data_IF_096608994376
#
_entry.id   IF_096608994376
#
_cell.length_a   1.000
_cell.length_b   1.000
_cell.length_c   1.000
_cell.angle_alpha   90.00
_cell.angle_beta   90.00
_cell.angle_gamma   90.00
#
_symmetry.space_group_name_H-M   'P 1'
#
loop_
_entity.id
_entity.type
_entity.pdbx_description
1 polymer ?
#
# COMPACT_ATOMS: atom_id res chain seq x y z
N UNK A 1 15.54 -16.92 19.55
CA UNK A 1 16.77 -16.96 18.66
C UNK A 1 16.48 -15.02 18.98
N UNK A 2 17.28 -14.71 18.51
CA UNK A 2 17.45 -12.45 17.88
C UNK A 2 16.79 -12.51 16.73
N UNK A 3 15.99 -11.50 16.66
CA UNK A 3 15.53 -10.88 15.45
C UNK A 3 16.62 -10.43 14.58
N UNK A 4 16.25 -10.02 13.30
CA UNK A 4 17.34 -9.64 12.34
C UNK A 4 16.75 -8.72 11.44
N UNK A 5 17.03 -7.37 12.01
CA UNK A 5 16.73 -6.09 11.06
C UNK A 5 16.65 -6.61 9.53
N UNK A 6 15.84 -6.36 9.13
CA UNK A 6 15.27 -6.19 7.18
C UNK A 6 16.85 -5.08 7.23
N UNK A 7 17.46 -5.17 6.11
CA UNK A 7 18.22 -4.42 5.48
C UNK A 7 17.39 -3.99 4.04
N UNK A 8 16.97 -2.22 4.05
CA UNK A 8 16.16 -2.07 3.11
C UNK A 8 17.47 -1.44 2.03
N UNK A 9 17.07 -1.69 0.67
CA UNK A 9 18.43 -1.22 -0.21
C UNK A 9 17.70 -0.24 -1.29
N UNK A 10 18.07 0.77 -2.07
CA UNK A 10 16.89 0.75 -3.04
C UNK A 10 17.84 0.04 -4.17
N UNK A 11 17.26 0.34 -5.47
CA UNK A 11 17.51 -0.55 -6.91
C UNK A 11 18.99 0.22 -7.55
N UNK A 12 19.27 1.21 -7.23
CA UNK A 12 20.39 2.16 -7.35
C UNK A 12 21.85 1.73 -6.63
N UNK A 13 21.41 0.73 -5.95
CA UNK A 13 22.61 -0.04 -5.40
C UNK A 13 22.91 -1.17 -5.39
N UNK A 14 22.03 -1.51 -6.08
CA UNK A 14 22.50 -3.27 -6.63
C UNK A 14 23.61 -2.84 -8.50
N UNK A 15 23.67 -1.52 -8.75
CA UNK A 15 24.16 -0.91 -9.44
C UNK A 15 26.13 -1.14 -9.21
N UNK A 16 26.42 -2.08 -10.03
CA UNK A 16 28.03 -2.00 -9.39
C UNK A 16 28.93 -1.26 -9.49
N UNK A 17 28.50 -0.79 -10.90
CA UNK A 17 29.06 0.35 -11.68
C UNK A 17 29.08 1.91 -10.77
N UNK A 18 27.78 2.15 -9.69
CA UNK A 18 27.75 3.31 -9.49
C UNK A 18 28.66 3.35 -7.93
N UNK A 19 28.02 2.51 -7.31
CA UNK A 19 28.70 1.90 -5.85
C UNK A 19 30.17 1.06 -5.51
N UNK A 20 30.53 1.10 -6.30
CA UNK A 20 31.94 -0.54 -6.00
C UNK A 20 31.14 -1.67 -5.19
N UNK A 21 30.26 -2.22 -5.98
CA UNK A 21 30.34 -3.36 -5.74
C UNK A 21 29.54 -3.50 -3.61
N UNK A 22 28.57 -2.38 -3.22
CA UNK A 22 28.65 -2.24 -1.89
C UNK A 22 27.68 -3.37 -1.18
N UNK A 23 26.65 -3.81 -2.22
CA UNK A 23 25.59 -4.87 -1.49
C UNK A 23 25.52 -5.60 -2.56
N UNK A 24 26.18 -7.41 -2.31
CA UNK A 24 26.24 -8.56 -2.42
C UNK A 24 24.42 -8.86 -1.75
N UNK A 25 23.75 -9.10 -2.34
CA UNK A 25 22.70 -9.87 -2.38
C UNK A 25 23.06 -11.11 -1.79
N UNK A 26 23.93 -12.28 -2.11
CA UNK A 26 24.16 -13.42 -2.23
C UNK A 26 24.87 -13.33 -0.64
N UNK A 27 25.02 -12.72 0.36
CA UNK A 27 25.69 -12.93 1.76
C UNK A 27 23.95 -12.76 2.50
N UNK A 28 23.08 -12.76 1.89
CA UNK A 28 22.01 -12.57 2.10
C UNK A 28 20.84 -14.04 1.96
N UNK A 29 20.55 -14.90 3.25
CA UNK A 29 19.41 -15.97 3.43
C UNK A 29 18.01 -15.69 2.42
N UNK A 30 17.35 -14.36 2.58
CA UNK A 30 16.13 -13.80 1.95
C UNK A 30 16.66 -12.69 1.02
N UNK A 31 15.99 -12.93 -0.16
CA UNK A 31 15.74 -11.35 -0.77
C UNK A 31 14.88 -11.31 -1.36
N UNK A 32 14.61 -9.77 -1.45
CA UNK A 32 12.88 -9.71 -1.37
C UNK A 32 12.93 -8.64 -2.37
N UNK A 33 12.00 -8.29 -2.94
CA UNK A 33 11.11 -7.41 -3.94
C UNK A 33 10.33 -6.64 -3.76
N UNK A 34 10.32 -5.17 -3.10
CA UNK A 34 8.89 -4.69 -2.87
C UNK A 34 8.70 -3.57 -4.07
N UNK A 35 7.89 -3.12 -3.81
CA UNK A 35 7.00 -1.65 -4.50
C UNK A 35 5.96 -1.46 -3.33
N UNK A 36 5.65 -0.34 -3.58
CA UNK A 36 4.34 0.34 -2.70
C UNK A 36 4.39 2.02 -2.49
N UNK A 37 3.49 2.23 -1.69
CA UNK A 37 3.21 3.55 -1.64
C UNK A 37 4.08 4.22 -0.41
N UNK A 38 3.72 5.32 0.32
CA UNK A 38 4.05 5.35 1.56
C UNK A 38 4.00 4.94 2.93
N UNK A 39 3.63 3.87 3.17
CA UNK A 39 3.76 2.78 4.07
C UNK A 39 4.72 2.25 3.90
N UNK A 40 5.42 1.48 2.86
CA UNK A 40 6.62 1.43 2.54
C UNK A 40 7.66 2.60 2.10
N UNK A 41 7.45 3.82 1.60
CA UNK A 41 8.28 4.43 1.07
C UNK A 41 8.75 5.84 1.89
N UNK A 42 7.89 6.16 3.03
CA UNK A 42 8.08 7.05 4.10
C UNK A 42 9.16 6.92 4.99
N UNK A 43 9.78 7.57 5.14
CA UNK A 43 10.99 7.42 6.48
C UNK A 43 11.33 9.06 6.73
N UNK A 44 10.75 10.34 5.97
CA UNK A 44 11.63 11.37 6.36
C UNK A 44 10.87 12.64 5.53
N UNK A 45 10.20 12.54 6.42
CA UNK A 45 9.13 14.06 6.83
C UNK A 45 8.48 13.91 8.49
N UNK A 46 9.37 15.12 9.09
CA UNK A 46 10.92 15.50 9.14
C UNK A 46 11.49 14.34 8.66
N UNK A 47 13.15 14.87 8.08
CA UNK A 47 13.94 13.56 8.29
C UNK A 47 14.34 12.89 9.40
N UNK A 48 14.30 13.23 10.43
CA UNK A 48 14.56 12.50 11.69
C UNK A 48 13.62 12.05 12.75
N UNK A 49 12.30 12.03 12.34
CA UNK A 49 11.19 11.10 13.26
C UNK A 49 10.20 10.27 12.25
N UNK A 50 10.85 9.80 10.83
CA UNK A 50 9.82 8.91 10.16
C UNK A 50 10.66 7.68 10.33
N UNK A 51 9.59 6.47 9.96
CA UNK A 51 10.20 4.98 9.09
C UNK A 51 9.28 4.33 8.52
N UNK A 52 8.78 3.25 8.20
CA UNK A 52 8.17 2.79 7.51
C UNK A 52 8.45 1.08 8.14
N UNK A 53 7.10 -0.06 7.19
CA UNK A 53 6.95 -0.75 7.80
C UNK A 53 8.47 -1.83 7.65
N UNK A 54 8.93 -1.62 6.05
CA UNK A 54 10.05 -2.45 5.83
C UNK A 54 11.27 -2.06 6.76
N UNK A 55 11.39 -1.11 7.03
CA UNK A 55 12.28 -0.72 8.11
C UNK A 55 12.21 -1.22 9.55
N UNK A 56 11.07 -1.14 9.72
CA UNK A 56 10.59 -1.57 11.51
C UNK A 56 10.53 -3.33 10.98
N UNK A 57 11.01 -3.83 10.22
CA UNK A 57 10.72 -5.04 9.89
C UNK A 57 12.10 -6.00 10.64
N UNK A 58 11.84 -6.70 11.48
CA UNK A 58 12.86 -7.77 12.25
C UNK A 58 12.44 -9.49 11.77
N UNK A 59 13.30 -9.93 11.11
CA UNK A 59 12.46 -11.36 10.91
C UNK A 59 13.51 -12.91 11.49
N UNK A 60 13.38 -13.91 11.32
CA UNK A 60 14.49 -14.80 11.92
C UNK A 60 15.38 -15.23 10.97
N UNK A 61 15.53 -14.84 9.86
CA UNK A 61 16.95 -15.23 8.56
C UNK A 61 16.79 -13.63 8.45
N UNK A 62 18.27 -13.59 7.86
CA UNK A 62 19.37 -12.54 7.64
C UNK A 62 18.26 -12.25 6.22
N UNK A 63 17.99 -10.74 6.20
CA UNK A 63 17.25 -10.74 4.39
C UNK A 63 17.19 -9.36 3.97
N UNK A 64 17.34 -9.33 2.52
CA UNK A 64 17.31 -7.78 2.16
C UNK A 64 16.27 -7.70 1.11
N UNK A 65 15.85 -6.75 1.08
CA UNK A 65 14.81 -6.15 0.29
C UNK A 65 15.53 -4.97 -0.36
N UNK A 66 15.04 -4.97 -1.95
CA UNK A 66 15.58 -3.81 -3.17
C UNK A 66 13.76 -3.36 -2.66
N UNK A 67 14.17 -2.10 -2.18
CA UNK A 67 13.04 -1.14 -2.23
C UNK A 67 12.60 -0.02 -3.26
N UNK A 68 11.56 -0.39 -4.23
CA UNK A 68 11.41 0.64 -5.30
C UNK A 68 10.10 1.58 -4.66
N UNK A 69 9.42 1.22 -3.50
CA UNK A 69 8.50 2.09 -3.48
C UNK A 69 8.54 3.57 -3.41
N UNK A 70 7.89 4.49 -3.72
CA UNK A 70 7.44 5.67 -3.26
C UNK A 70 6.27 6.50 -2.54
N UNK A 71 6.26 7.63 -2.23
CA UNK A 71 4.88 8.51 -1.69
C UNK A 71 4.27 8.64 -2.83
N UNK A 72 2.88 8.29 -2.46
CA UNK A 72 1.67 8.67 -3.18
C UNK A 72 1.48 7.47 -4.44
N UNK A 73 2.17 6.73 -4.56
CA UNK A 73 1.94 5.73 -5.70
C UNK A 73 0.40 4.49 -5.46
N UNK A 74 0.23 4.73 -6.27
CA UNK A 74 -1.13 3.78 -6.94
C UNK A 74 -0.68 2.56 -7.88
N UNK A 75 -1.37 1.47 -7.47
CA UNK A 75 -1.18 0.08 -7.36
C UNK A 75 -1.15 -0.03 -9.33
N UNK A 76 -2.01 1.09 -9.85
CA UNK A 76 -1.85 0.90 -11.47
C UNK A 76 -0.76 1.54 -12.19
N UNK A 77 0.01 2.69 -11.58
CA UNK A 77 1.55 3.05 -11.88
C UNK A 77 2.80 2.10 -12.12
N UNK A 78 2.57 1.06 -10.00
CA UNK A 78 3.07 0.06 -10.08
C UNK A 78 3.22 -0.88 -11.39
N UNK A 79 2.20 -1.16 -11.87
CA UNK A 79 2.16 -2.04 -12.82
C UNK A 79 2.64 -1.18 -14.69
N UNK A 80 3.16 -0.12 -14.35
CA UNK A 80 3.08 0.10 -15.95
C UNK A 80 4.62 0.55 -16.29
N UNK A 81 5.35 -0.09 -17.12
CA UNK A 81 6.45 0.21 -17.69
C UNK A 81 6.85 1.66 -17.74
N UNK A 82 6.15 2.15 -18.35
CA UNK A 82 6.27 3.69 -18.29
C UNK A 82 6.53 4.35 -17.08
N UNK A 83 6.18 4.40 -16.07
CA UNK A 83 6.54 4.64 -14.29
C UNK A 83 7.42 4.19 -13.75
N UNK A 84 7.30 2.50 -14.14
CA UNK A 84 7.95 2.00 -12.96
C UNK A 84 8.64 1.00 -14.16
N UNK A 85 9.92 1.22 -14.86
CA UNK A 85 10.67 0.59 -15.77
C UNK A 85 11.66 -0.81 -14.63
N UNK A 86 11.97 0.20 -13.75
CA UNK A 86 13.08 -0.50 -12.44
C UNK A 86 12.85 -1.52 -11.96
N UNK A 87 11.50 -1.23 -11.61
CA UNK A 87 10.65 -2.29 -10.34
C UNK A 87 10.14 -3.36 -11.49
N UNK A 88 9.83 -3.19 -12.86
CA UNK A 88 9.08 -4.05 -13.50
C UNK A 88 10.43 -4.91 -13.99
N UNK A 89 11.44 -4.59 -14.65
CA UNK A 89 12.49 -5.24 -15.12
C UNK A 89 13.21 -6.38 -13.86
N UNK A 90 13.40 -5.61 -12.32
CA UNK A 90 13.77 -6.22 -11.65
C UNK A 90 12.42 -7.79 -11.69
N UNK A 91 11.31 -7.26 -11.27
CA UNK A 91 9.92 -8.31 -10.98
C UNK A 91 10.01 -9.24 -12.30
N UNK A 92 10.41 -9.27 -13.37
CA UNK A 92 10.34 -10.08 -14.69
C UNK A 92 11.59 -10.74 -14.66
N UNK A 93 12.58 -10.05 -14.22
CA UNK A 93 14.38 -10.50 -14.71
C UNK A 93 14.63 -10.44 -16.19
N UNK A 94 14.04 -9.04 -16.36
CA UNK A 94 14.47 -8.51 -17.98
C UNK A 94 15.21 -7.60 -17.76
N UNK A 95 15.91 -7.39 -18.98
CA UNK A 95 17.33 -6.27 -19.00
C UNK A 95 18.83 -7.14 -18.47
N UNK A 96 19.54 -6.31 -18.11
CA UNK A 96 21.09 -7.01 -18.06
C UNK A 96 20.79 -7.61 -17.00
N UNK A 97 21.43 -8.71 -17.29
CA UNK A 97 21.48 -10.08 -16.58
C UNK A 97 22.37 -10.31 -15.35
N UNK A 98 22.97 -8.99 -15.07
CA UNK A 98 23.00 -8.43 -13.35
C UNK A 98 21.96 -8.16 -12.25
N UNK A 99 20.72 -7.74 -13.19
CA UNK A 99 19.73 -7.39 -12.35
C UNK A 99 18.63 -8.57 -12.30
N UNK A 100 19.05 -9.58 -13.09
CA UNK A 100 17.90 -10.99 -13.13
C UNK A 100 17.81 -11.52 -11.47
N UNK A 101 17.32 -10.78 -10.60
CA UNK A 101 17.69 -11.68 -9.67
C UNK A 101 16.29 -13.01 -9.48
N UNK A 102 16.43 -14.13 -8.77
CA UNK A 102 15.56 -14.70 -8.14
C UNK A 102 15.18 -14.46 -6.64
N UNK A 103 14.12 -13.63 -6.87
CA UNK A 103 13.18 -13.34 -4.97
C UNK A 103 12.86 -14.31 -4.53
N UNK A 104 12.92 -14.40 -2.94
CA UNK A 104 12.48 -15.02 -2.54
C UNK A 104 10.95 -14.64 -2.04
N UNK A 105 10.55 -13.54 -2.28
CA UNK A 105 9.40 -12.72 -2.41
C UNK A 105 8.94 -11.61 -3.22
N UNK A 106 7.68 -11.03 -3.29
CA UNK A 106 7.39 -9.87 -3.45
C UNK A 106 6.20 -9.32 -2.75
N UNK A 107 6.57 -8.00 -2.22
CA UNK A 107 6.10 -7.38 -0.89
C UNK A 107 5.67 -6.32 -1.90
N UNK A 108 4.15 -6.02 -1.87
CA UNK A 108 3.72 -5.04 -2.11
C UNK A 108 2.94 -3.81 -1.21
N UNK A 109 2.68 -2.87 -1.14
CA UNK A 109 1.63 -2.01 -0.45
C UNK A 109 1.23 -0.70 -1.50
N UNK A 110 -0.31 -1.06 -2.00
CA UNK A 110 -1.02 -0.67 -3.07
C UNK A 110 -2.44 -0.84 -2.85
N UNK A 111 -3.08 0.46 -3.45
CA UNK A 111 -4.56 0.45 -3.52
C UNK A 111 -5.06 1.09 -2.64
N UNK A 112 -4.61 2.03 -1.58
CA UNK A 112 -4.46 2.46 -0.48
C UNK A 112 -4.94 4.11 -1.01
N UNK A 113 -3.96 4.56 -2.05
CA UNK A 113 -3.70 5.75 -2.54
C UNK A 113 -5.10 5.86 -3.78
N UNK A 114 -5.05 4.82 -4.61
CA UNK A 114 -6.34 4.47 -5.27
C UNK A 114 -7.39 4.53 -5.10
N UNK A 115 -7.80 4.23 -3.55
CA UNK A 115 -8.94 4.45 -3.18
C UNK A 115 -8.80 6.08 -2.53
N UNK A 116 -8.17 6.81 -2.34
CA UNK A 116 -7.72 8.15 -2.09
C UNK A 116 -8.28 8.87 -3.24
N UNK A 117 -8.43 8.54 -4.20
CA UNK A 117 -8.03 9.76 -5.38
C UNK A 117 -9.46 9.19 -5.98
N UNK A 118 -9.53 8.11 -5.50
CA UNK A 118 -11.13 7.73 -6.40
C UNK A 118 -12.08 8.63 -5.23
N UNK A 119 -12.09 8.22 -4.13
CA UNK A 119 -12.58 9.35 -3.42
C UNK A 119 -12.71 10.97 -3.50
N UNK A 120 -11.58 11.45 -4.28
CA UNK A 120 -11.39 12.62 -4.02
C UNK A 120 -11.68 13.21 -5.37
N UNK A 121 -12.26 12.32 -6.63
CA UNK A 121 -12.72 12.43 -8.17
C UNK A 121 -13.81 13.60 -8.12
N UNK A 122 -13.86 14.61 -9.54
CA UNK A 122 -14.80 15.57 -9.54
C UNK A 122 -16.08 14.90 -9.51
N UNK A 123 -16.76 15.73 -8.31
CA UNK A 123 -18.12 15.26 -8.19
C UNK A 123 -18.99 15.33 -9.35
N UNK A 124 -18.92 16.07 -10.38
CA UNK A 124 -19.34 16.45 -12.02
C UNK A 124 -19.18 14.97 -12.88
N UNK A 125 -18.31 13.98 -12.08
CA UNK A 125 -17.75 13.18 -12.83
C UNK A 125 -19.14 12.16 -13.30
N UNK A 126 -19.00 11.49 -14.05
CA UNK A 126 -19.87 10.31 -13.91
C UNK A 126 -19.88 9.42 -12.88
N UNK A 127 -20.96 8.65 -12.55
CA UNK A 127 -21.26 7.83 -11.23
C UNK A 127 -19.99 6.91 -11.26
N UNK A 128 -20.07 6.65 -12.19
CA UNK A 128 -18.94 5.22 -12.50
C UNK A 128 -17.16 6.18 -12.66
N UNK A 129 -17.14 6.89 -12.43
CA UNK A 129 -15.43 7.60 -12.60
C UNK A 129 -15.39 8.31 -11.36
N UNK A 130 -15.90 7.58 -10.48
CA UNK A 130 -15.86 8.43 -8.85
C UNK A 130 -16.33 7.43 -7.38
N UNK A 131 -15.93 7.27 -6.37
CA UNK A 131 -16.47 6.45 -6.01
C UNK A 131 -17.42 6.97 -4.61
N UNK A 132 -17.95 8.27 -4.97
CA UNK A 132 -19.03 9.10 -3.84
C UNK A 132 -20.08 9.71 -4.71
N UNK A 133 -21.07 9.68 -4.19
CA UNK A 133 -22.04 10.56 -4.52
C UNK A 133 -22.34 11.43 -4.24
N UNK A 134 -23.06 12.15 -4.73
CA UNK A 134 -23.12 13.94 -4.62
C UNK A 134 -24.61 14.34 -3.54
N UNK A 135 -24.50 15.35 -3.23
CA UNK A 135 -26.19 15.33 -2.14
C UNK A 135 -27.17 14.79 -2.76
N UNK A 136 -27.38 15.49 -4.56
CA UNK A 136 -28.69 15.32 -4.64
C UNK A 136 -28.54 13.77 -5.67
N UNK A 137 -27.83 12.64 -5.27
CA UNK A 137 -28.11 11.40 -5.82
C UNK A 137 -28.25 10.42 -4.10
N UNK A 138 -28.39 11.15 -3.03
CA UNK A 138 -28.08 10.41 -2.18
C UNK A 138 -29.73 9.80 -1.87
N UNK A 139 -29.61 8.42 -1.70
CA UNK A 139 -31.07 7.70 -1.67
C UNK A 139 -31.62 7.84 0.17
N UNK A 140 -32.72 8.43 0.24
CA UNK A 140 -33.54 8.40 1.40
C UNK A 140 -32.91 7.94 2.64
N UNK A 141 -33.41 6.56 2.33
CA UNK A 141 -33.12 5.59 3.22
C UNK A 141 -32.21 4.84 3.83
N UNK A 142 -30.74 5.45 2.62
CA UNK A 142 -29.51 4.73 2.45
C UNK A 142 -28.30 4.88 3.77
N UNK A 143 -28.12 5.41 4.04
CA UNK A 143 -27.59 5.42 5.32
C UNK A 143 -26.40 5.69 5.11
N UNK A 144 -25.51 5.62 5.81
CA UNK A 144 -23.88 5.59 4.99
C UNK A 144 -23.05 5.00 3.66
N UNK A 145 -23.82 3.81 3.49
CA UNK A 145 -23.57 3.11 2.01
C UNK A 145 -24.26 4.17 1.04
N UNK A 146 -25.22 4.61 0.89
CA UNK A 146 -25.89 5.60 0.45
C UNK A 146 -25.15 6.50 -0.10
N UNK A 147 -24.05 7.06 0.32
CA UNK A 147 -22.91 8.27 -0.23
C UNK A 147 -21.81 7.01 -1.20
N UNK A 148 -22.15 5.77 -1.35
CA UNK A 148 -21.08 5.10 -2.16
C UNK A 148 -21.84 5.16 -3.04
N UNK A 149 -21.34 5.56 -4.26
CA UNK A 149 -21.28 4.89 -5.75
C UNK A 149 -20.77 3.64 -5.95
N UNK A 150 -22.25 2.86 -6.05
CA UNK A 150 -21.94 1.21 -6.58
C UNK A 150 -21.20 1.28 -8.16
N UNK A 151 -21.46 1.69 -9.03
CA UNK A 151 -21.10 1.59 -10.84
C UNK A 151 -19.57 2.30 -10.23
N UNK A 152 -19.04 3.13 -9.28
CA UNK A 152 -17.55 3.71 -9.12
C UNK A 152 -17.04 2.48 -8.40
N UNK A 153 -17.67 2.09 -7.08
CA UNK A 153 -16.96 1.43 -6.52
C UNK A 153 -16.53 0.10 -7.68
N UNK A 154 -17.42 -0.82 -8.23
CA UNK A 154 -17.09 -1.75 -9.45
C UNK A 154 -16.41 -1.56 -10.17
N UNK A 155 -16.13 -0.66 -10.96
CA UNK A 155 -14.90 0.30 -11.68
C UNK A 155 -14.20 -0.12 -10.88
N UNK A 156 -13.50 0.44 -9.76
CA UNK A 156 -12.39 0.50 -9.25
C UNK A 156 -12.13 -0.54 -8.57
N UNK A 157 -13.01 -1.25 -8.47
CA UNK A 157 -12.72 -2.79 -7.94
C UNK A 157 -12.08 -3.62 -9.44
N UNK A 158 -12.81 -3.74 -10.33
CA UNK A 158 -12.50 -4.19 -11.86
C UNK A 158 -10.80 -3.54 -11.99
N UNK A 159 -10.47 -2.30 -11.82
CA UNK A 159 -8.69 -1.75 -12.07
C UNK A 159 -8.21 -2.50 -11.64
N UNK A 160 -8.34 -2.40 -9.77
CA UNK A 160 -7.49 -2.91 -8.80
C UNK A 160 -7.44 -4.98 -9.57
N UNK A 161 -8.13 -5.27 -9.38
CA UNK A 161 -8.09 -6.90 -9.91
C UNK A 161 -7.28 -6.93 -11.71
N UNK A 162 -7.42 -6.25 -12.51
CA UNK A 162 -6.69 -6.14 -13.37
C UNK A 162 -5.10 -5.61 -13.61
N UNK A 163 -4.96 -4.52 -12.69
CA UNK A 163 -3.58 -4.64 -12.51
C UNK A 163 -2.86 -5.20 -11.65
N UNK A 164 -3.12 -6.61 -10.80
CA UNK A 164 -2.69 -7.22 -10.28
C UNK A 164 -2.80 -8.35 -11.11
N UNK A 165 -3.64 -8.40 -11.68
CA UNK A 165 -3.84 -9.43 -13.15
C UNK A 165 -2.01 -9.45 -13.93
N UNK A 166 -2.00 -8.05 -14.19
CA UNK A 166 -1.02 -7.72 -15.18
C UNK A 166 0.74 -7.49 -14.47
N UNK A 167 0.54 -7.47 -12.76
CA UNK A 167 1.83 -7.23 -12.29
C UNK A 167 2.24 -8.67 -12.31
N UNK A 168 1.31 -9.79 -12.37
CA UNK A 168 1.30 -11.31 -12.06
C UNK A 168 1.96 -12.16 -13.03
N UNK A 169 1.47 -11.55 -14.66
CA UNK A 169 1.65 -11.67 -15.79
C UNK A 169 3.46 -11.05 -16.05
N UNK A 170 3.74 -10.11 -15.78
CA UNK A 170 5.09 -9.53 -15.58
C UNK A 170 6.13 -10.49 -14.79
N UNK A 171 5.23 -10.70 -13.36
CA UNK A 171 6.07 -11.61 -12.67
C UNK A 171 6.94 -13.03 -13.15
N UNK A 172 5.34 -13.49 -13.73
CA UNK A 172 5.72 -14.81 -13.98
C UNK A 172 6.44 -15.36 -15.66
N UNK A 173 6.83 -13.94 -16.15
CA UNK A 173 7.65 -14.09 -17.38
C UNK A 173 8.71 -14.70 -17.94
N UNK A 174 9.29 -14.29 -16.59
CA UNK A 174 10.88 -15.29 -16.32
C UNK A 174 10.73 -15.95 -15.26
N UNK A 175 12.82 -15.07 -14.46
CA UNK A 175 13.42 -16.12 -13.37
C UNK A 175 12.18 -16.02 -12.00
N UNK A 176 11.23 -15.05 -12.00
CA UNK A 176 10.10 -14.77 -11.08
C UNK A 176 9.19 -15.98 -10.79
N UNK A 177 8.78 -16.49 -11.97
CA UNK A 177 7.53 -17.36 -12.11
C UNK A 177 6.93 -18.12 -10.90
N UNK A 178 5.79 -17.87 -10.22
CA UNK A 178 5.69 -18.64 -8.84
C UNK A 178 5.68 -17.94 -7.52
N UNK A 179 6.79 -16.82 -7.61
CA UNK A 179 7.43 -16.47 -6.33
C UNK A 179 6.21 -15.76 -5.63
N UNK A 180 6.39 -15.71 -4.49
CA UNK A 180 5.08 -15.38 -4.05
C UNK A 180 4.83 -13.88 -3.85
N UNK A 181 3.81 -13.47 -3.84
CA UNK A 181 3.42 -11.98 -4.18
C UNK A 181 2.34 -11.89 -2.89
N UNK A 182 3.03 -11.22 -1.80
CA UNK A 182 2.23 -10.36 -0.81
C UNK A 182 1.50 -9.00 -0.84
N UNK A 183 0.53 -9.24 -0.52
CA UNK A 183 -0.57 -7.20 -0.51
C UNK A 183 -0.76 -7.41 1.07
N UNK A 184 -1.02 -6.45 1.01
CA UNK A 184 -1.58 -6.24 2.75
C UNK A 184 -3.13 -5.42 2.70
N UNK A 185 -3.95 -5.61 4.05
CA UNK A 185 -4.98 -4.91 3.74
C UNK A 185 -5.37 -3.26 3.69
N UNK A 186 -4.32 -2.90 4.55
CA UNK A 186 -4.49 -1.50 5.32
C UNK A 186 -5.40 -1.41 6.65
N UNK A 187 -5.30 -0.38 7.35
CA UNK A 187 -5.85 -0.28 8.78
C UNK A 187 -7.03 0.41 8.53
N UNK A 188 -7.72 0.87 9.74
CA UNK A 188 -9.09 1.49 9.92
C UNK A 188 -8.33 2.94 9.87
N UNK A 189 -8.86 3.98 9.52
CA UNK A 189 -8.18 5.62 9.54
C UNK A 189 -9.25 6.09 9.99
N UNK A 190 -9.03 7.34 10.94
CA UNK A 190 -9.80 7.75 11.46
C UNK A 190 -10.30 9.47 10.88
N UNK A 191 -11.52 9.79 10.19
CA UNK A 191 -11.36 11.20 8.96
C UNK A 191 -10.60 12.25 9.56
N UNK A 192 -10.20 13.02 9.71
CA UNK A 192 -9.90 14.04 10.14
C UNK A 192 -8.43 15.19 9.85
N UNK A 193 -8.69 16.41 10.41
CA UNK A 193 -7.85 17.44 9.53
C UNK A 193 -6.46 17.43 9.77
N UNK A 194 -5.37 16.61 9.98
CA UNK A 194 -4.51 16.04 10.11
C UNK A 194 -3.29 15.63 9.01
N UNK A 195 -2.45 17.10 8.36
CA UNK A 195 -2.42 16.76 7.04
C UNK A 195 -0.50 16.49 7.50
N UNK A 196 0.24 15.64 6.15
CA UNK A 196 1.72 15.47 6.66
C UNK A 196 2.28 16.69 6.70
N UNK A 197 1.62 17.60 6.20
CA UNK A 197 2.75 19.04 6.11
C UNK A 197 1.64 20.01 5.38
N UNK A 198 2.61 20.98 5.24
CA UNK A 198 1.68 22.22 3.98
C UNK A 198 1.53 21.49 2.47
N UNK A 199 0.28 21.33 2.54
CA UNK A 199 -0.51 20.61 0.89
C UNK A 199 0.25 19.17 0.59
N UNK A 200 0.19 18.51 1.56
CA UNK A 200 0.24 16.92 1.59
C UNK A 200 -0.84 16.71 2.47
N UNK A 201 -1.68 16.65 2.43
CA UNK A 201 -3.10 16.18 3.18
C UNK A 201 -3.62 17.20 3.24
N UNK A 202 -5.19 17.47 4.39
CA UNK A 202 -5.49 15.92 4.39
C UNK A 202 -6.21 15.03 3.75
N UNK A 203 -6.45 13.87 3.46
CA UNK A 203 -7.07 12.97 2.30
C UNK A 203 -8.85 12.85 2.35
N UNK A 204 -8.89 11.92 2.96
CA UNK A 204 -10.56 11.61 3.34
C UNK A 204 -11.07 13.01 3.68
N UNK A 205 -10.55 13.70 4.96
CA UNK A 205 -11.28 14.66 5.23
C UNK A 205 -11.44 15.76 4.35
N UNK A 206 -10.67 15.74 3.82
CA UNK A 206 -10.91 16.92 2.32
C UNK A 206 -11.77 16.43 1.40
N UNK A 207 -11.89 15.21 1.29
CA UNK A 207 -12.91 14.51 0.09
C UNK A 207 -14.04 14.60 0.79
N UNK A 208 -14.39 14.24 2.07
CA UNK A 208 -15.93 14.38 2.84
C UNK A 208 -16.29 15.62 2.96
N UNK A 209 -14.88 16.17 3.21
CA UNK A 209 -15.99 17.49 4.14
C UNK A 209 -15.97 18.92 2.98
N UNK A 210 -15.09 18.90 1.85
CA UNK A 210 -14.63 20.14 1.22
C UNK A 210 -15.49 19.73 -0.52
N UNK A 211 -14.95 18.61 -0.94
CA UNK A 211 -15.07 17.75 -2.21
C UNK A 211 -16.64 17.58 -2.38
N UNK A 212 -17.51 16.79 -1.62
CA UNK A 212 -18.80 16.02 -1.58
C UNK A 212 -19.65 16.35 0.06
N UNK A 213 -19.08 17.49 0.93
CA UNK A 213 -19.60 17.96 1.66
C UNK A 213 -20.69 17.08 2.35
N UNK A 214 -20.26 15.83 3.11
CA UNK A 214 -20.78 14.51 3.76
C UNK A 214 -21.00 15.41 5.42
N UNK A 215 -22.07 14.54 5.64
CA UNK A 215 -22.15 15.47 7.09
C UNK A 215 -21.04 14.73 7.93
N UNK A 216 -20.57 15.75 9.26
CA UNK A 216 -19.67 15.25 9.90
C UNK A 216 -19.71 14.12 10.74
N UNK A 217 -20.95 13.92 11.27
CA UNK A 217 -21.30 12.61 12.16
C UNK A 217 -20.99 11.28 11.51
N UNK A 218 -21.16 11.65 9.82
CA UNK A 218 -20.98 10.07 9.33
C UNK A 218 -19.51 10.15 8.49
N UNK A 219 -18.78 11.38 8.74
CA UNK A 219 -17.36 10.84 8.40
C UNK A 219 -16.96 9.60 8.33
N UNK A 220 -16.53 8.96 10.19
CA UNK A 220 -15.79 7.95 10.41
C UNK A 220 -16.55 6.75 10.01
N UNK A 221 -17.92 6.21 9.81
CA UNK A 221 -18.79 5.14 9.48
C UNK A 221 -18.29 4.94 7.60
N UNK A 222 -18.04 6.20 7.17
CA UNK A 222 -17.98 6.04 5.38
C UNK A 222 -16.76 5.78 5.78
N UNK A 223 -15.77 6.10 6.57
CA UNK A 223 -14.42 5.92 6.14
C UNK A 223 -14.35 4.06 6.34
N UNK A 224 -14.78 3.82 7.22
CA UNK A 224 -15.01 2.76 7.98
C UNK A 224 -15.56 1.87 6.95
N UNK A 225 -16.65 2.36 6.22
CA UNK A 225 -17.00 1.51 5.15
C UNK A 225 -15.85 1.08 3.96
N UNK A 226 -15.59 2.32 3.36
CA UNK A 226 -14.74 2.15 2.09
C UNK A 226 -13.43 1.45 2.37
N UNK A 227 -12.87 1.85 3.34
CA UNK A 227 -11.77 0.72 4.06
C UNK A 227 -12.13 -0.76 3.73
N UNK A 228 -13.24 -1.24 4.85
CA UNK A 228 -13.69 -2.87 4.22
C UNK A 228 -13.93 -2.87 3.61
N UNK A 229 -14.47 -1.84 2.51
CA UNK A 229 -14.33 -2.54 1.06
C UNK A 229 -13.48 -2.70 0.35
N UNK A 230 -12.41 -2.37 0.83
CA UNK A 230 -10.71 -2.34 0.08
C UNK A 230 -10.30 -3.32 0.93
N UNK A 231 -10.11 -3.82 1.71
CA UNK A 231 -9.74 -4.84 2.52
C UNK A 231 -10.46 -6.37 2.14
N UNK A 232 -11.84 -6.35 1.87
CA UNK A 232 -12.78 -7.05 1.99
C UNK A 232 -12.51 -7.43 0.24
N UNK A 233 -12.02 -6.51 -1.21
CA UNK A 233 -11.67 -6.47 -2.53
C UNK A 233 -10.10 -7.11 -2.14
N UNK A 234 -9.34 -6.83 -1.24
CA UNK A 234 -7.48 -7.56 -1.04
C UNK A 234 -8.04 -8.74 -1.26
N UNK A 235 -8.85 -9.39 0.01
CA UNK A 235 -8.51 -10.53 0.53
C UNK A 235 -9.30 -11.48 -0.63
N UNK A 236 -10.27 -10.89 -1.02
CA UNK A 236 -10.94 -11.76 -2.43
C UNK A 236 -9.80 -11.52 -3.65
N UNK A 237 -9.32 -10.83 -3.74
CA UNK A 237 -8.01 -11.20 -5.16
C UNK A 237 -6.85 -11.92 -4.43
N UNK A 238 -6.65 -11.78 -3.03
CA UNK A 238 -5.93 -13.16 -2.38
C UNK A 238 -6.20 -14.42 -2.71
N UNK A 239 -7.76 -14.60 -2.57
CA UNK A 239 -8.19 -15.54 -2.80
C UNK A 239 -8.54 -16.32 -4.63
N UNK A 240 -8.44 -15.05 -5.03
CA UNK A 240 -8.88 -15.42 -6.53
C UNK A 240 -7.44 -15.58 -6.99
N UNK A 241 -6.32 -15.20 -6.65
CA UNK A 241 -5.14 -15.18 -7.34
C UNK A 241 -4.45 -16.76 -6.36
N UNK A 242 -4.94 -17.27 -5.21
CA UNK A 242 -4.12 -18.42 -4.46
C UNK A 242 -2.94 -19.35 -5.25
N UNK A 243 -3.63 -19.52 -6.26
CA UNK A 243 -2.95 -20.49 -7.34
C UNK A 243 -1.81 -19.94 -7.72
N UNK A 244 -1.73 -18.76 -7.93
CA UNK A 244 -0.78 -17.96 -8.36
C UNK A 244 0.00 -17.38 -7.32
N UNK A 245 -0.03 -18.08 -5.97
CA UNK A 245 1.26 -17.51 -5.10
C UNK A 245 0.82 -16.27 -4.33
N UNK A 246 -0.46 -15.90 -4.57
CA UNK A 246 -0.77 -14.36 -4.08
C UNK A 246 -1.31 -15.03 -2.29
N UNK A 247 -0.81 -13.80 -1.65
CA UNK A 247 -0.49 -14.15 -0.01
C UNK A 247 -1.47 -12.54 0.48
N UNK A 248 -2.32 -12.26 1.16
CA UNK A 248 -2.55 -11.10 1.98
C UNK A 248 -2.43 -10.98 3.00
N UNK A 249 -1.32 -10.00 3.96
CA UNK A 249 -0.85 -9.61 5.16
C UNK A 249 -2.41 -9.28 5.67
N UNK A 250 -2.81 -10.09 6.77
CA UNK A 250 -3.95 -9.02 7.07
C UNK A 250 -4.16 -8.03 8.64
N UNK A 251 -3.76 -6.76 7.85
CA UNK A 251 -3.40 -5.90 9.13
C UNK A 251 -4.21 -5.20 9.56
N UNK A 252 -5.65 -5.56 9.57
CA UNK A 252 -6.39 -4.91 9.90
C UNK A 252 -6.92 -5.24 11.60
N UNK A 253 -6.92 -4.25 12.52
CA UNK A 253 -7.29 -4.21 13.73
C UNK A 253 -5.77 -4.12 14.31
N UNK A 254 -4.58 -4.44 13.83
CA UNK A 254 -3.74 -3.94 14.08
C UNK A 254 -3.40 -2.49 15.13
N UNK A 255 -3.39 -1.52 14.42
CA UNK A 255 -3.35 -0.43 15.15
C UNK A 255 -4.61 0.64 16.18
N UNK A 256 -3.81 0.65 16.86
CA UNK A 256 -4.67 1.95 17.90
C UNK A 256 -5.40 2.76 16.78
N UNK A 257 -6.96 3.55 16.88
CA UNK A 257 -7.41 4.64 15.79
C UNK A 257 -7.01 6.02 16.41
N UNK A 258 -6.74 6.45 15.43
CA UNK A 258 -6.72 8.02 16.22
C UNK A 258 -8.37 8.92 16.45
N UNK A 259 -8.23 9.45 17.36
CA UNK A 259 -9.51 10.08 18.39
C UNK A 259 -9.77 11.45 16.85
N UNK A 260 -11.07 11.18 17.04
CA UNK A 260 -12.07 12.51 16.14
C UNK A 260 -11.44 13.78 16.13
N UNK A 261 -11.38 14.39 15.32
CA UNK A 261 -10.89 15.67 15.78
C UNK A 261 -10.13 16.10 15.97
N UNK A 262 -8.74 15.27 16.29
CA UNK A 262 -7.54 15.76 16.40
C UNK A 262 -6.82 16.04 15.52
N UNK A 263 -5.67 16.78 15.64
CA UNK A 263 -4.94 17.54 14.21
C UNK A 263 -3.48 17.01 14.02
N UNK A 264 -3.16 16.38 14.95
CA UNK A 264 -1.91 15.82 15.21
C UNK A 264 -1.69 14.42 15.51
N UNK A 265 -0.27 13.91 16.16
CA UNK A 265 -0.40 12.37 16.48
C UNK A 265 -1.54 11.86 17.64
N UNK A 266 -2.41 10.81 17.13
CA UNK A 266 -3.10 10.72 18.07
C UNK A 266 -3.61 8.94 17.83
N UNK A 267 -3.80 8.48 18.78
CA UNK A 267 -3.59 6.90 18.92
C UNK A 267 -2.03 5.94 18.25
N UNK A 268 -2.04 4.96 16.99
CA UNK A 268 -0.54 4.89 16.74
C UNK A 268 -0.73 5.60 15.29
N UNK A 269 -1.30 6.91 14.63
CA UNK A 269 -1.21 7.74 14.05
C UNK A 269 -1.04 8.59 13.68
N UNK A 270 0.33 9.47 12.78
CA UNK A 270 1.11 10.80 12.77
C UNK A 270 0.24 11.52 12.51
N UNK A 271 -0.74 11.02 11.35
CA UNK A 271 -1.44 11.91 10.88
C UNK A 271 -2.48 11.14 9.92
N UNK A 272 -3.37 11.86 9.34
CA UNK A 272 -4.72 11.08 8.42
C UNK A 272 -4.34 9.66 8.21
N UNK A 273 -3.62 9.41 7.35
CA UNK A 273 -3.55 7.83 6.80
C UNK A 273 -2.03 7.70 7.42
N UNK A 274 -1.00 7.93 7.59
CA UNK A 274 -0.03 7.23 8.21
C UNK A 274 0.58 7.00 9.65
N UNK A 275 0.54 5.80 9.86
CA UNK A 275 1.18 5.43 11.47
C UNK A 275 2.69 6.42 11.74
N UNK A 276 2.11 6.36 13.09
CA UNK A 276 3.70 6.61 13.89
C UNK A 276 4.53 5.57 13.38
N UNK A 277 6.03 6.08 14.16
CA UNK A 277 6.89 4.72 14.29
C UNK A 277 6.59 3.51 15.32
N UNK A 278 5.65 3.71 16.20
CA UNK A 278 5.18 2.56 17.15
C UNK A 278 4.18 1.97 15.98
N UNK A 279 3.47 2.32 15.21
CA UNK A 279 2.11 1.45 14.84
C UNK A 279 3.07 0.95 13.15
N UNK A 280 3.83 1.61 13.04
CA UNK A 280 4.87 0.95 12.13
C UNK A 280 5.40 -0.68 12.39
N UNK A 281 5.66 -0.45 13.79
CA UNK A 281 6.57 -1.23 14.39
C UNK A 281 5.60 -2.81 14.49
N UNK A 282 4.40 -2.00 14.59
CA UNK A 282 3.15 -3.18 14.99
C UNK A 282 2.80 -3.70 13.48
N UNK A 283 2.93 -3.43 12.70
CA UNK A 283 2.05 -3.87 11.15
C UNK A 283 3.37 -4.52 10.54
N UNK A 284 4.60 -4.11 11.06
CA UNK A 284 5.90 -5.07 10.80
C UNK A 284 5.84 -5.91 11.63
N UNK A 285 5.12 -6.51 12.55
CA UNK A 285 5.45 -7.71 13.18
C UNK A 285 3.95 -8.74 12.35
N UNK A 286 3.30 -7.92 11.92
CA UNK A 286 2.05 -8.71 11.19
C UNK A 286 2.59 -9.19 10.04
N UNK A 287 3.16 -8.55 9.09
CA UNK A 287 4.10 -8.83 7.63
C UNK A 287 5.03 -9.97 8.15
N UNK A 288 6.14 -9.96 9.55
CA UNK A 288 7.01 -10.90 10.03
C UNK A 288 6.28 -12.51 9.46
N UNK A 289 5.41 -12.58 10.32
CA UNK A 289 4.24 -14.22 10.32
C UNK A 289 4.39 -14.79 8.76
N UNK A 290 4.04 -14.41 8.04
CA UNK A 290 3.45 -14.91 6.50
C UNK A 290 4.98 -14.94 5.82
N UNK A 291 6.27 -13.82 6.12
CA UNK A 291 7.77 -13.87 5.52
C UNK A 291 8.65 -15.02 6.30
N UNK A 292 8.70 -15.14 7.44
CA UNK A 292 8.94 -16.19 8.40
C UNK A 292 8.77 -17.86 7.66
N UNK A 293 7.24 -18.28 7.37
CA UNK A 293 6.81 -18.84 7.18
C UNK A 293 7.29 -19.21 5.73
N UNK A 294 7.88 -18.59 4.64
CA UNK A 294 8.58 -18.55 3.71
C UNK A 294 9.58 -19.76 3.57
N UNK A 295 9.64 -20.43 2.86
CA UNK A 295 10.61 -21.96 2.93
C UNK A 295 11.82 -21.20 2.44
#
# INVERSE_FOLDING_TARGET
MSNIHLVSISPRQLDPARLGGLYDLERFEKKYLAQGDSWFSIGHMPPWATTNVLQQMALLRSAVVVNCAHPGMELSHMADTSTEPTFLNLLNGSGNKLLAWKWDAILMSGGGNDLIDAAQADPKAEPKARLLRRADEWPADGGVEGYVSEPGWQVFADHLDLVLFNLLEERDRNVNQGVPLLLHTYDYVTVRNAPAGSGLGPWLYRAMKDIYRIPAADWDALSDTLIRRLQTLMRGLGQKYAGRNVVVVDSVGTLTRAEPGTSGVSGDWENEIHPTPHGYSLLAQVWRGPLDALA
#
